data_IF_387848401565
#
_entry.id   IF_387848401565
#
_cell.length_a   1.000
_cell.length_b   1.000
_cell.length_c   1.000
_cell.angle_alpha   90.00
_cell.angle_beta   90.00
_cell.angle_gamma   90.00
#
_symmetry.space_group_name_H-M   'P 1'
#
loop_
_entity.id
_entity.type
_entity.pdbx_description
1 polymer ?
#
# COMPACT_ATOMS: atom_id res chain seq x y z
N UNK A 1 36.63 8.11 29.91
CA UNK A 1 35.26 8.42 29.01
C UNK A 1 34.13 7.17 28.64
N UNK A 2 33.44 7.36 29.76
CA UNK A 2 32.06 6.13 29.34
C UNK A 2 31.08 6.57 28.47
N UNK A 3 31.22 6.08 27.49
CA UNK A 3 29.88 6.55 26.63
C UNK A 3 28.50 5.88 26.85
N UNK A 4 27.94 6.10 27.53
CA UNK A 4 26.47 5.56 27.47
C UNK A 4 25.86 5.81 26.36
N UNK A 5 25.97 4.46 25.85
CA UNK A 5 24.62 4.45 24.52
C UNK A 5 23.76 4.76 25.07
N UNK A 6 22.77 5.36 24.11
CA UNK A 6 20.87 5.92 24.12
C UNK A 6 20.62 4.18 23.43
N UNK A 7 19.61 4.04 24.15
CA UNK A 7 18.41 2.84 23.31
C UNK A 7 18.35 3.21 22.09
N UNK A 8 18.47 2.49 21.16
CA UNK A 8 18.14 2.75 19.70
C UNK A 8 16.54 2.44 20.27
N UNK A 9 15.60 3.76 20.64
CA UNK A 9 13.91 3.21 20.31
C UNK A 9 14.31 2.94 18.84
N UNK A 10 13.28 1.52 18.55
CA UNK A 10 12.95 1.58 16.93
C UNK A 10 12.19 2.31 16.59
N UNK A 11 12.39 2.78 15.77
CA UNK A 11 11.97 3.70 14.49
C UNK A 11 10.43 3.79 14.66
N UNK A 12 9.69 3.71 15.01
CA UNK A 12 8.02 3.30 14.95
C UNK A 12 7.51 4.05 13.19
N UNK A 13 8.11 3.59 12.26
CA UNK A 13 7.41 3.68 11.25
C UNK A 13 5.80 3.77 10.69
N UNK A 14 5.30 4.71 10.35
CA UNK A 14 3.95 4.67 10.29
C UNK A 14 4.13 3.45 8.94
N UNK A 15 2.80 2.56 9.19
CA UNK A 15 2.40 1.30 8.50
C UNK A 15 2.18 2.33 6.90
N UNK A 16 2.67 1.76 5.67
CA UNK A 16 2.26 2.37 4.84
C UNK A 16 2.38 1.31 3.40
N UNK A 17 2.76 -0.15 4.15
CA UNK A 17 2.71 -0.98 2.69
C UNK A 17 2.33 -2.51 3.40
N UNK A 18 1.29 -2.99 3.16
CA UNK A 18 0.97 -4.22 3.20
C UNK A 18 1.14 -5.57 1.83
N UNK A 19 1.29 -7.04 2.74
CA UNK A 19 1.06 -8.18 1.90
C UNK A 19 -0.34 -8.43 2.48
N UNK A 20 -1.37 -9.75 1.40
CA UNK A 20 -2.44 -10.09 2.13
C UNK A 20 -2.29 -11.37 1.80
N UNK A 21 -2.87 -12.32 2.10
CA UNK A 21 -3.77 -13.20 1.62
C UNK A 21 -4.83 -13.47 0.98
N UNK A 22 -6.05 -12.81 2.21
CA UNK A 22 -7.13 -12.25 1.93
C UNK A 22 -7.65 -11.87 0.63
N UNK A 23 -7.72 -12.68 -0.04
CA UNK A 23 -8.56 -12.47 -1.92
C UNK A 23 -10.22 -11.88 -1.47
N UNK A 24 -11.10 -11.30 -2.89
CA UNK A 24 -11.99 -10.76 -2.40
C UNK A 24 -12.85 -11.87 -3.09
N UNK A 25 -12.12 -13.00 -3.29
CA UNK A 25 -13.12 -14.26 -3.38
C UNK A 25 -13.58 -14.26 -4.51
N UNK A 26 -12.66 -14.11 -6.08
CA UNK A 26 -13.37 -13.70 -7.31
C UNK A 26 -11.39 -13.32 -7.55
N UNK A 27 -10.60 -13.66 -7.19
CA UNK A 27 -9.40 -13.61 -8.00
C UNK A 27 -9.16 -12.42 -8.20
N UNK A 28 -8.61 -12.18 -9.08
CA UNK A 28 -7.81 -10.57 -9.51
C UNK A 28 -8.78 -9.62 -10.51
N UNK A 29 -10.39 -10.49 -10.46
CA UNK A 29 -11.41 -9.65 -11.05
C UNK A 29 -12.00 -8.12 -10.29
N UNK A 30 -11.10 -7.48 -9.99
CA UNK A 30 -11.44 -6.23 -9.21
C UNK A 30 -12.01 -5.73 -9.91
N UNK A 31 -12.23 -5.28 -10.87
CA UNK A 31 -12.94 -4.21 -11.53
C UNK A 31 -12.17 -2.86 -11.87
N UNK A 32 -10.63 -3.42 -12.01
CA UNK A 32 -9.56 -2.26 -12.54
C UNK A 32 -9.06 -1.62 -11.59
N UNK A 33 -8.22 -0.49 -11.28
CA UNK A 33 -7.76 -0.39 -10.09
C UNK A 33 -8.33 0.42 -9.09
N UNK A 34 -9.42 1.19 -9.41
CA UNK A 34 -9.83 1.63 -8.64
C UNK A 34 -10.96 0.87 -7.30
N UNK A 35 -11.28 -0.87 -8.00
CA UNK A 35 -11.83 -1.84 -7.55
C UNK A 35 -10.48 -2.65 -6.76
N UNK A 36 -9.31 -2.59 -7.11
CA UNK A 36 -8.38 -3.04 -6.42
C UNK A 36 -7.96 -2.19 -4.96
N UNK A 37 -7.92 -0.76 -5.20
CA UNK A 37 -7.45 0.27 -4.21
C UNK A 37 -8.89 0.36 -3.05
N UNK A 38 -10.22 0.10 -3.49
CA UNK A 38 -11.16 0.01 -2.68
C UNK A 38 -11.18 -1.26 -1.69
N UNK A 39 -10.71 -2.55 -2.72
CA UNK A 39 -9.97 -3.95 -1.48
C UNK A 39 -8.68 -3.67 -0.68
N UNK A 40 -7.68 -3.04 -1.01
CA UNK A 40 -6.81 -2.57 -0.12
C UNK A 40 -7.21 -1.44 0.93
N UNK A 41 -8.23 -0.56 0.53
CA UNK A 41 -8.54 0.57 2.01
C UNK A 41 -9.39 -0.38 3.00
N UNK A 42 -10.54 -1.55 2.22
CA UNK A 42 -11.41 -1.78 3.18
C UNK A 42 -10.44 -2.98 4.24
N UNK A 43 -9.03 -3.68 4.06
CA UNK A 43 -8.17 -4.22 4.37
C UNK A 43 -7.58 -3.71 5.70
N UNK A 44 -7.58 -2.12 5.21
CA UNK A 44 -6.33 -1.35 6.21
C UNK A 44 -7.24 -0.65 7.18
N UNK A 45 -8.66 -0.13 6.58
CA UNK A 45 -9.50 -0.03 7.59
C UNK A 45 -10.01 -1.00 8.73
N UNK A 46 -9.95 -2.42 8.69
CA UNK A 46 -9.99 -3.37 9.05
C UNK A 46 -8.92 -3.64 10.01
N UNK A 47 -7.85 -2.87 10.17
CA UNK A 47 -6.81 -3.00 11.27
C UNK A 47 -6.71 -1.62 11.54
N UNK A 48 -6.99 -0.57 11.30
CA UNK A 48 -7.53 0.72 12.07
C UNK A 48 -6.18 1.76 11.30
N UNK A 49 -5.85 1.56 9.85
CA UNK A 49 -5.06 2.27 9.56
C UNK A 49 -6.35 2.84 7.60
N UNK A 50 -7.27 3.06 8.18
CA UNK A 50 -7.86 3.46 7.26
C UNK A 50 -8.17 4.94 6.88
N UNK A 51 -7.31 5.70 7.90
CA UNK A 51 -7.09 6.76 7.59
C UNK A 51 -6.32 7.49 6.65
N UNK A 52 -5.70 6.50 5.97
CA UNK A 52 -4.24 6.84 5.06
C UNK A 52 -4.93 6.24 3.59
N UNK A 53 -4.51 7.11 2.26
CA UNK A 53 -5.73 6.34 1.24
C UNK A 53 -4.58 4.99 0.89
N UNK A 54 -5.17 3.96 0.35
CA UNK A 54 -4.42 3.10 0.02
C UNK A 54 -4.71 2.61 -1.84
N UNK A 55 -3.50 2.49 -2.14
CA UNK A 55 -3.80 2.08 -3.79
C UNK A 55 -2.94 0.45 -3.73
N UNK A 56 -3.28 -0.25 -4.24
CA UNK A 56 -3.11 -1.47 -4.80
C UNK A 56 -1.63 -1.26 -5.66
N UNK A 57 -0.73 -2.12 -5.70
CA UNK A 57 0.49 -1.67 -5.93
C UNK A 57 0.03 -2.57 -7.45
N UNK A 58 -0.68 -2.42 -8.58
CA UNK A 58 -0.98 -2.95 -9.71
C UNK A 58 -0.89 -1.66 -10.47
N UNK A 59 -0.13 -2.12 -11.97
CA UNK A 59 -0.06 -0.72 -13.02
C UNK A 59 -1.07 -1.68 -14.19
N UNK A 60 -1.95 -0.38 -15.33
CA UNK A 60 -2.66 -0.97 -16.70
C UNK A 60 -1.86 -1.16 -17.17
N UNK A 61 -1.57 -1.36 -18.69
CA UNK A 61 -1.27 -1.28 -19.77
C UNK A 61 -2.41 -0.06 -20.35
N UNK A 62 -1.63 0.69 -21.17
CA UNK A 62 -2.25 1.69 -22.32
C UNK A 62 -3.19 0.89 -23.40
N UNK A 63 -4.39 1.78 -23.46
CA UNK A 63 -5.26 1.15 -23.98
C UNK A 63 -5.28 2.40 -25.76
N UNK A 64 -6.46 2.34 -26.39
CA UNK A 64 -6.79 3.46 -27.40
C UNK A 64 -7.05 5.05 -26.70
N UNK A 65 -8.05 4.41 -25.31
CA UNK A 65 -8.47 5.79 -24.84
C UNK A 65 -7.52 6.11 -23.72
N UNK A 66 -6.90 5.64 -23.23
CA UNK A 66 -6.13 5.03 -21.58
C UNK A 66 -4.60 5.45 -21.97
N UNK A 67 -3.69 6.05 -21.46
CA UNK A 67 -2.39 5.55 -21.14
C UNK A 67 -2.33 4.88 -20.07
N UNK A 68 -1.47 4.41 -20.22
CA UNK A 68 -0.74 3.19 -18.96
C UNK A 68 -0.71 3.80 -17.93
N UNK A 69 -0.87 3.48 -16.50
CA UNK A 69 -0.88 3.35 -15.84
C UNK A 69 -0.15 3.20 -14.77
N UNK A 70 1.17 3.66 -14.22
CA UNK A 70 2.39 2.62 -13.40
C UNK A 70 2.07 2.81 -11.78
N UNK A 71 1.60 1.82 -11.31
CA UNK A 71 2.01 1.72 -10.11
C UNK A 71 2.53 2.74 -8.98
N UNK A 72 3.95 3.08 -9.18
CA UNK A 72 4.63 3.59 -8.65
C UNK A 72 4.36 5.38 -8.13
N UNK A 73 4.15 5.96 -9.46
CA UNK A 73 3.30 7.39 -9.98
C UNK A 73 2.18 7.41 -8.79
N UNK A 74 1.51 6.81 -8.87
CA UNK A 74 0.20 6.34 -8.25
C UNK A 74 0.76 6.27 -6.43
N UNK A 75 1.51 5.48 -5.80
CA UNK A 75 1.78 5.39 -4.14
C UNK A 75 3.29 6.52 -3.71
N UNK A 76 3.47 7.65 -4.97
CA UNK A 76 4.51 8.14 -4.53
C UNK A 76 5.91 8.13 -4.62
N UNK A 77 7.33 8.91 -3.54
CA UNK A 77 8.40 8.28 -4.12
C UNK A 77 8.91 7.64 -2.84
N UNK A 78 8.15 7.18 -1.38
CA UNK A 78 8.61 6.56 -0.36
C UNK A 78 9.22 7.48 0.64
N UNK A 79 9.71 7.17 1.92
CA UNK A 79 9.65 5.16 2.04
C UNK A 79 8.42 4.70 2.71
N UNK A 80 8.56 3.34 1.93
CA UNK A 80 7.43 2.44 2.41
C UNK A 80 8.04 1.23 3.66
N UNK A 81 6.97 1.66 4.56
CA UNK A 81 7.71 0.33 5.69
C UNK A 81 5.95 -0.44 5.51
N UNK A 82 6.82 -1.71 5.48
CA UNK A 82 6.44 -2.96 6.22
C UNK A 82 5.03 -2.53 7.15
N UNK A 83 3.96 -3.48 6.95
CA UNK A 83 3.02 -4.18 8.59
C UNK A 83 3.76 -4.93 9.32
#
# INVERSE_FOLDING_TARGET
MLWTAAPLLAQEHPLSFFITSAGPGNGADLGGLEGADRHCQALAEAVGAGDLEWHAYLSTMATDEEPAVHARDRIGGGPWYNA
#
